data_IF_224981042627
#
_entry.id   IF_224981042627
#
_cell.length_a   1.000
_cell.length_b   1.000
_cell.length_c   1.000
_cell.angle_alpha   90.00
_cell.angle_beta   90.00
_cell.angle_gamma   90.00
#
_symmetry.space_group_name_H-M   'P 1'
#
loop_
_entity.id
_entity.type
_entity.pdbx_description
1 polymer ?
#
# COMPACT_ATOMS: atom_id res chain seq x y z
N UNK A 1 -39.46 -48.81 -22.02
CA UNK A 1 -37.95 -47.87 -21.72
C UNK A 1 -38.41 -46.23 -21.81
N UNK A 2 -38.38 -45.83 -20.72
CA UNK A 2 -39.10 -43.97 -21.15
C UNK A 2 -37.37 -43.69 -21.59
N UNK A 3 -37.42 -42.89 -22.91
CA UNK A 3 -36.14 -42.05 -23.07
C UNK A 3 -35.08 -41.31 -22.49
N UNK A 4 -34.32 -41.13 -22.38
CA UNK A 4 -33.31 -40.41 -20.98
C UNK A 4 -33.52 -38.82 -21.03
N UNK A 5 -34.86 -38.35 -20.07
CA UNK A 5 -34.55 -36.91 -20.73
C UNK A 5 -33.67 -36.01 -20.79
N UNK A 6 -32.97 -35.68 -21.75
CA UNK A 6 -32.21 -34.76 -21.94
C UNK A 6 -32.62 -33.66 -21.05
N UNK A 7 -31.72 -32.99 -20.14
CA UNK A 7 -31.36 -32.00 -19.58
C UNK A 7 -31.35 -30.65 -20.32
N UNK A 8 -31.98 -29.84 -20.97
CA UNK A 8 -31.62 -28.45 -21.66
C UNK A 8 -30.73 -27.81 -20.57
N UNK A 9 -29.22 -27.87 -20.81
CA UNK A 9 -28.38 -27.07 -20.52
C UNK A 9 -27.93 -25.90 -21.24
N UNK A 10 -27.40 -24.72 -20.44
CA UNK A 10 -27.17 -23.42 -21.28
C UNK A 10 -27.89 -22.40 -21.82
N UNK A 11 -27.67 -22.26 -23.14
CA UNK A 11 -28.69 -21.43 -23.66
C UNK A 11 -29.91 -21.61 -23.86
N UNK A 12 -29.95 -23.11 -24.09
CA UNK A 12 -31.79 -23.82 -24.76
C UNK A 12 -32.98 -23.17 -23.74
N UNK A 13 -31.88 -23.17 -22.19
CA UNK A 13 -33.11 -23.08 -21.32
C UNK A 13 -33.45 -21.27 -21.64
N UNK A 14 -32.66 -20.90 -21.80
CA UNK A 14 -33.13 -18.78 -22.04
C UNK A 14 -34.17 -19.19 -22.74
N UNK A 15 -34.04 -19.43 -23.90
CA UNK A 15 -35.34 -19.97 -25.30
C UNK A 15 -36.58 -20.08 -24.94
N UNK A 16 -36.93 -21.06 -23.42
CA UNK A 16 -37.52 -20.99 -22.53
C UNK A 16 -38.71 -20.11 -22.12
N UNK A 17 -39.97 -20.09 -22.88
CA UNK A 17 -41.25 -18.93 -22.62
C UNK A 17 -41.41 -18.37 -21.47
N UNK A 18 -41.09 -19.16 -20.75
CA UNK A 18 -41.17 -18.86 -18.86
C UNK A 18 -40.37 -18.03 -18.44
N UNK A 19 -38.58 -18.21 -19.26
CA UNK A 19 -37.59 -18.01 -19.11
C UNK A 19 -37.85 -16.23 -19.37
N UNK A 20 -37.73 -16.03 -20.68
CA UNK A 20 -38.23 -14.69 -21.39
C UNK A 20 -39.13 -14.18 -20.72
N UNK A 21 -40.35 -14.45 -20.52
CA UNK A 21 -41.26 -14.13 -19.92
C UNK A 21 -40.76 -12.95 -18.45
N UNK A 22 -39.97 -14.09 -17.82
CA UNK A 22 -39.80 -13.78 -16.71
C UNK A 22 -38.47 -12.31 -16.53
N UNK A 23 -37.40 -12.37 -17.48
CA UNK A 23 -36.64 -11.35 -18.04
C UNK A 23 -37.78 -10.01 -18.44
N UNK A 24 -38.86 -10.05 -19.30
CA UNK A 24 -39.24 -9.02 -19.17
C UNK A 24 -39.84 -8.41 -18.17
N UNK A 25 -40.72 -9.51 -17.45
CA UNK A 25 -40.83 -8.63 -16.38
C UNK A 25 -40.12 -8.47 -15.55
N UNK A 26 -38.59 -8.69 -15.17
CA UNK A 26 -38.06 -7.94 -14.25
C UNK A 26 -37.21 -6.76 -15.02
N UNK A 27 -37.28 -6.61 -16.28
CA UNK A 27 -36.86 -5.18 -16.90
C UNK A 27 -37.73 -3.97 -16.99
N UNK A 28 -38.88 -4.37 -16.50
CA UNK A 28 -40.36 -3.84 -17.01
C UNK A 28 -40.52 -3.09 -15.27
N UNK A 29 -39.61 -4.22 -13.86
CA UNK A 29 -39.88 -3.82 -12.62
C UNK A 29 -38.61 -2.78 -12.43
N UNK A 30 -37.79 -3.24 -13.34
CA UNK A 30 -36.37 -2.47 -12.58
C UNK A 30 -36.79 -1.31 -13.48
N UNK A 31 -37.24 -0.82 -14.90
CA UNK A 31 -37.64 0.43 -15.58
C UNK A 31 -38.65 1.45 -14.84
N UNK A 32 -39.76 0.51 -14.19
CA UNK A 32 -40.61 1.44 -13.23
C UNK A 32 -40.16 1.81 -11.67
N UNK A 33 -39.03 1.13 -11.36
CA UNK A 33 -38.50 1.80 -10.02
C UNK A 33 -37.35 2.55 -10.22
N UNK A 34 -36.59 2.60 -11.51
CA UNK A 34 -35.49 3.76 -11.82
C UNK A 34 -36.92 4.93 -12.25
N UNK A 35 -37.33 4.39 -12.89
CA UNK A 35 -38.32 5.74 -13.06
C UNK A 35 -39.31 6.61 -11.74
N UNK A 36 -39.47 5.84 -10.51
CA UNK A 36 -39.75 6.25 -9.54
C UNK A 36 -38.89 6.85 -8.48
N UNK A 37 -37.42 5.70 -8.10
CA UNK A 37 -36.36 6.70 -7.30
C UNK A 37 -35.30 7.39 -8.22
N UNK A 38 -35.82 7.33 -9.04
CA UNK A 38 -34.21 8.04 -10.45
C UNK A 38 -33.16 6.78 -10.73
N UNK A 39 -31.95 8.32 -10.94
CA UNK A 39 -31.08 7.52 -11.77
C UNK A 39 -29.93 6.92 -10.69
N UNK A 40 -30.06 7.34 -9.71
CA UNK A 40 -29.55 6.63 -8.57
C UNK A 40 -29.68 5.31 -7.66
N UNK A 41 -30.99 4.51 -8.02
CA UNK A 41 -31.83 3.71 -7.86
C UNK A 41 -31.15 2.77 -8.86
N UNK A 42 -30.98 2.99 -10.39
CA UNK A 42 -30.06 2.40 -11.43
C UNK A 42 -28.75 2.06 -11.44
N UNK A 43 -28.50 3.17 -10.41
CA UNK A 43 -26.52 2.97 -10.64
C UNK A 43 -26.60 1.90 -9.17
N UNK A 44 -27.63 1.89 -8.13
CA UNK A 44 -27.48 0.55 -7.38
C UNK A 44 -27.89 -0.46 -7.80
N UNK A 45 -28.34 -1.02 -8.48
CA UNK A 45 -28.68 -2.12 -9.59
C UNK A 45 -27.34 -2.30 -10.06
N UNK A 46 -26.90 -1.65 -11.02
CA UNK A 46 -25.89 -2.47 -11.60
C UNK A 46 -24.57 -2.04 -10.44
N UNK A 47 -24.43 -1.56 -9.74
CA UNK A 47 -23.41 -1.82 -8.66
C UNK A 47 -23.58 -3.35 -8.00
N UNK A 48 -24.44 -3.76 -7.77
CA UNK A 48 -25.15 -4.93 -6.73
C UNK A 48 -24.74 -5.68 -7.84
N UNK A 49 -25.22 -5.57 -9.41
CA UNK A 49 -24.91 -6.50 -10.20
C UNK A 49 -23.86 -6.77 -10.68
N UNK A 50 -22.86 -6.00 -10.73
CA UNK A 50 -21.08 -5.78 -10.44
C UNK A 50 -20.33 -6.70 -8.77
N UNK A 51 -20.86 -6.22 -8.08
CA UNK A 51 -20.95 -6.45 -6.60
C UNK A 51 -20.93 -8.40 -6.64
N UNK A 52 -22.55 -8.75 -7.44
CA UNK A 52 -22.66 -10.23 -7.30
C UNK A 52 -21.49 -11.06 -8.21
N UNK A 53 -21.10 -10.27 -9.20
CA UNK A 53 -20.22 -11.17 -9.96
C UNK A 53 -18.94 -11.09 -9.45
N UNK A 54 -18.36 -9.83 -8.63
CA UNK A 54 -17.10 -9.94 -8.53
C UNK A 54 -16.91 -11.04 -6.99
N UNK A 55 -18.25 -11.06 -5.82
CA UNK A 55 -18.51 -12.15 -5.22
C UNK A 55 -17.85 -13.51 -5.37
N UNK A 56 -18.96 -13.52 -6.76
CA UNK A 56 -18.73 -14.91 -6.82
C UNK A 56 -17.46 -15.63 -7.29
N UNK A 57 -16.97 -14.61 -8.40
CA UNK A 57 -15.36 -15.00 -8.47
C UNK A 57 -14.35 -14.96 -7.47
N UNK A 58 -14.61 -13.98 -6.41
CA UNK A 58 -13.74 -13.92 -5.63
C UNK A 58 -14.22 -15.58 -4.52
N UNK A 59 -15.27 -16.07 -4.77
CA UNK A 59 -15.58 -17.42 -4.07
C UNK A 59 -15.14 -18.54 -4.82
N UNK A 60 -15.00 -18.81 -5.92
CA UNK A 60 -14.46 -19.31 -6.66
C UNK A 60 -12.74 -19.26 -6.86
N UNK A 61 -12.61 -18.21 -6.41
CA UNK A 61 -10.49 -17.95 -6.98
C UNK A 61 -10.50 -16.83 -5.43
N UNK A 62 -10.71 -17.18 -4.57
CA UNK A 62 -9.82 -16.49 -3.19
C UNK A 62 -8.78 -15.38 -2.89
N UNK A 63 -7.63 -15.93 -3.71
CA UNK A 63 -6.82 -14.81 -3.77
C UNK A 63 -6.89 -13.81 -4.46
N UNK A 64 -8.52 -13.84 -5.51
CA UNK A 64 -8.60 -12.14 -5.70
C UNK A 64 -8.96 -11.41 -4.96
N UNK A 65 -9.41 -11.32 -3.64
CA UNK A 65 -9.27 -11.06 -2.63
C UNK A 65 -8.36 -9.64 -2.07
N UNK A 66 -7.07 -10.69 -1.92
CA UNK A 66 -6.02 -10.39 -1.84
C UNK A 66 -5.63 -9.47 -2.87
N UNK A 67 -5.70 -9.75 -4.04
CA UNK A 67 -4.88 -9.22 -5.50
C UNK A 67 -5.81 -7.79 -5.58
N UNK A 68 -7.11 -7.75 -5.39
CA UNK A 68 -7.68 -6.82 -5.17
C UNK A 68 -7.56 -5.51 -4.22
N UNK A 69 -7.36 -5.93 -2.77
CA UNK A 69 -7.07 -5.37 -1.86
C UNK A 69 -5.61 -4.57 -1.85
N UNK A 70 -4.46 -4.91 -2.60
CA UNK A 70 -3.73 -4.78 -2.79
C UNK A 70 -3.46 -3.32 -4.03
N UNK A 71 -4.40 -3.73 -5.09
CA UNK A 71 -4.56 -2.68 -5.92
C UNK A 71 -5.42 -1.72 -5.56
N UNK A 72 -6.26 -1.99 -4.58
CA UNK A 72 -7.16 -0.54 -3.94
C UNK A 72 -6.33 0.07 -3.62
N UNK A 73 -5.05 -0.72 -2.67
CA UNK A 73 -4.51 0.04 -1.51
C UNK A 73 -3.31 1.26 -2.49
N UNK A 74 -3.07 1.13 -3.51
CA UNK A 74 -2.42 1.70 -4.55
C UNK A 74 -3.19 3.29 -4.60
N UNK A 75 -4.37 3.11 -5.20
CA UNK A 75 -5.38 4.38 -5.65
C UNK A 75 -6.43 4.85 -4.40
N UNK A 76 -6.71 3.97 -4.23
CA UNK A 76 -8.12 4.74 -2.20
C UNK A 76 -7.36 5.93 -2.13
N UNK A 77 -6.21 6.26 -2.25
CA UNK A 77 -5.77 7.65 -1.01
C UNK A 77 -6.14 8.86 -2.24
N UNK A 78 -5.66 8.54 -3.67
CA UNK A 78 -6.31 9.24 -4.95
C UNK A 78 -7.40 9.61 -5.21
N UNK A 79 -8.05 8.31 -5.32
CA UNK A 79 -9.84 8.34 -5.80
C UNK A 79 -10.12 9.77 -4.63
N UNK A 80 -10.01 9.66 -3.55
CA UNK A 80 -10.40 10.85 -2.52
C UNK A 80 -10.54 12.29 -3.21
N UNK A 81 -9.59 12.16 -4.32
CA UNK A 81 -9.28 13.97 -4.69
C UNK A 81 -10.70 14.01 -5.61
N UNK A 82 -10.99 12.87 -6.26
CA UNK A 82 -11.87 13.08 -7.41
C UNK A 82 -13.24 12.42 -7.13
N UNK A 83 -13.42 11.61 -5.98
CA UNK A 83 -14.68 11.27 -5.08
C UNK A 83 -14.90 12.20 -3.97
N UNK A 84 -15.76 12.80 -3.84
CA UNK A 84 -16.24 13.62 -2.65
C UNK A 84 -17.14 12.40 -1.62
N UNK A 85 -16.66 11.54 -0.74
CA UNK A 85 -17.37 11.09 0.21
C UNK A 85 -17.66 11.18 1.28
N UNK A 86 -18.60 11.37 2.02
CA UNK A 86 -18.44 11.55 3.58
C UNK A 86 -18.13 9.98 4.24
N UNK A 87 -17.99 9.18 3.26
CA UNK A 87 -18.04 7.74 4.05
C UNK A 87 -16.12 7.33 4.25
N UNK A 88 -15.48 7.34 5.54
CA UNK A 88 -14.49 6.94 5.72
C UNK A 88 -14.02 6.07 4.52
N UNK A 89 -12.78 6.18 3.73
CA UNK A 89 -12.73 5.80 2.30
C UNK A 89 -11.31 4.20 3.10
N UNK A 90 -11.11 4.44 4.30
CA UNK A 90 -10.17 3.15 4.94
C UNK A 90 -11.55 2.08 5.20
N UNK A 91 -12.81 2.26 5.29
CA UNK A 91 -13.90 1.20 5.25
C UNK A 91 -14.32 0.69 3.97
N UNK A 92 -13.53 1.08 2.72
CA UNK A 92 -14.07 0.19 1.62
C UNK A 92 -12.55 -0.95 1.54
N UNK A 93 -11.79 -0.88 2.13
CA UNK A 93 -10.26 -1.49 2.64
C UNK A 93 -10.73 -2.27 3.42
N UNK A 94 -11.60 -1.88 4.55
CA UNK A 94 -12.06 -2.56 5.79
C UNK A 94 -13.42 -4.07 5.20
N UNK A 95 -14.22 -3.24 4.41
CA UNK A 95 -15.26 -4.29 3.23
C UNK A 95 -14.00 -5.55 2.30
N UNK A 96 -13.45 -5.19 2.30
CA UNK A 96 -12.53 -5.46 1.04
C UNK A 96 -12.05 -6.95 1.35
N UNK A 97 -11.21 -6.50 2.39
CA UNK A 97 -10.62 -7.62 3.46
C UNK A 97 -11.54 -8.31 4.30
N UNK A 98 -12.95 -7.99 4.72
CA UNK A 98 -13.89 -8.52 5.19
C UNK A 98 -14.33 -9.54 4.16
N UNK A 99 -14.76 -8.95 3.09
CA UNK A 99 -15.39 -9.79 1.88
C UNK A 99 -14.02 -11.38 1.51
N UNK A 100 -12.73 -10.68 1.81
CA UNK A 100 -12.10 -11.97 1.13
C UNK A 100 -11.56 -13.12 2.59
N UNK A 101 -12.24 -12.70 3.96
CA UNK A 101 -12.14 -13.94 4.89
C UNK A 101 -13.50 -14.61 4.10
N UNK A 102 -14.85 -13.85 3.81
CA UNK A 102 -16.26 -14.66 3.67
C UNK A 102 -15.99 -15.25 2.47
N UNK A 103 -15.17 -15.20 1.40
CA UNK A 103 -15.00 -15.81 0.38
C UNK A 103 -13.98 -16.94 0.80
N UNK A 104 -12.65 -16.89 1.65
CA UNK A 104 -12.21 -18.06 1.99
C UNK A 104 -13.10 -18.97 2.68
N UNK A 105 -13.64 -18.50 3.70
CA UNK A 105 -14.78 -19.46 4.19
C UNK A 105 -16.02 -20.29 3.12
N UNK A 106 -16.53 -19.40 2.32
CA UNK A 106 -17.69 -20.05 1.29
C UNK A 106 -16.81 -21.27 0.26
N UNK A 107 -15.53 -20.61 -0.28
CA UNK A 107 -14.98 -21.47 -1.10
C UNK A 107 -14.32 -22.97 -0.55
N UNK A 108 -14.01 -22.99 0.49
CA UNK A 108 -13.94 -24.54 1.32
C UNK A 108 -15.36 -25.19 1.80
N UNK A 109 -16.29 -24.51 1.76
CA UNK A 109 -17.95 -24.88 2.25
C UNK A 109 -18.26 -26.20 1.36
N UNK A 110 -18.62 -27.26 2.24
CA UNK A 110 -18.69 -27.43 3.54
C UNK A 110 -17.40 -28.44 4.43
N UNK A 111 -16.53 -28.29 3.36
CA UNK A 111 -15.27 -29.18 4.02
C UNK A 111 -14.32 -27.46 5.07
N UNK A 112 -13.89 -28.70 5.66
CA UNK A 112 -12.87 -27.22 6.81
C UNK A 112 -11.78 -26.82 6.27
N UNK A 113 -11.82 -25.70 6.83
CA UNK A 113 -10.21 -24.97 6.13
C UNK A 113 -9.35 -25.59 6.63
N UNK A 114 -8.39 -25.67 6.10
CA UNK A 114 -6.67 -26.15 6.66
C UNK A 114 -5.67 -25.10 7.22
N UNK A 115 -6.23 -24.50 8.66
CA UNK A 115 -5.23 -23.67 9.23
C UNK A 115 -3.75 -23.75 9.43
N UNK A 116 -3.28 -24.76 9.34
CA UNK A 116 -1.92 -25.27 9.27
C UNK A 116 -1.20 -24.19 8.51
N UNK A 117 -1.50 -23.99 7.60
CA UNK A 117 -0.28 -22.63 7.09
C UNK A 117 -0.37 -21.42 8.22
N UNK A 118 -1.26 -20.77 8.96
CA UNK A 118 -1.15 -19.97 9.78
C UNK A 118 -0.37 -20.28 10.57
N UNK A 119 0.46 -21.53 11.11
CA UNK A 119 1.23 -21.83 12.41
C UNK A 119 2.65 -21.35 11.91
N UNK A 120 2.88 -20.39 11.79
CA UNK A 120 3.60 -19.98 11.23
C UNK A 120 4.44 -18.43 12.04
N UNK A 121 5.81 -18.56 12.67
CA UNK A 121 5.98 -17.33 13.46
C UNK A 121 6.20 -16.08 12.69
N UNK A 122 5.77 -15.75 11.40
CA UNK A 122 4.99 -14.21 11.43
C UNK A 122 3.36 -14.03 11.57
N UNK A 123 2.63 -15.21 11.58
CA UNK A 123 1.37 -14.96 12.34
C UNK A 123 1.67 -14.62 13.95
N UNK A 124 2.63 -15.26 14.50
CA UNK A 124 2.58 -15.25 16.00
C UNK A 124 3.09 -13.81 16.03
N UNK A 125 4.05 -12.94 15.40
CA UNK A 125 4.33 -11.67 15.42
C UNK A 125 3.32 -10.83 15.22
N UNK A 126 2.66 -11.37 13.95
CA UNK A 126 1.55 -10.25 14.00
C UNK A 126 0.29 -9.83 15.02
N UNK A 127 0.39 -11.25 15.78
CA UNK A 127 -0.83 -11.57 16.33
C UNK A 127 0.04 -10.57 17.66
N UNK A 128 1.09 -11.16 17.93
CA UNK A 128 1.43 -9.90 19.12
C UNK A 128 1.43 -8.36 19.44
N UNK A 129 1.76 -7.95 17.94
CA UNK A 129 1.79 -6.50 17.18
C UNK A 129 0.29 -6.25 17.65
N UNK A 130 -0.71 -6.87 17.21
CA UNK A 130 -1.94 -6.67 17.08
C UNK A 130 -3.07 -6.34 18.29
N UNK A 131 -2.42 -7.43 19.67
CA UNK A 131 -2.40 -7.09 21.31
C UNK A 131 -2.03 -6.42 21.60
N UNK A 132 -0.95 -6.03 21.29
CA UNK A 132 -0.05 -4.25 21.82
C UNK A 132 -0.85 -3.44 21.26
N UNK A 133 -0.83 -3.48 20.01
CA UNK A 133 -1.69 -2.43 19.77
C UNK A 133 -3.50 -2.20 20.02
N UNK A 134 -4.17 -3.29 19.93
CA UNK A 134 -5.48 -3.22 20.76
C UNK A 134 -5.05 -2.98 22.64
N UNK A 135 -4.46 -3.22 23.32
CA UNK A 135 -4.42 -2.84 24.64
C UNK A 135 -3.45 -1.07 24.73
N UNK A 136 -3.74 -0.42 23.66
CA UNK A 136 -3.51 0.96 23.62
C UNK A 136 -5.10 1.37 23.81
N UNK A 137 -5.87 0.65 23.64
CA UNK A 137 -7.37 1.67 23.97
C UNK A 137 -7.42 1.98 25.25
N UNK A 138 -6.43 1.16 26.19
CA UNK A 138 -6.31 1.51 27.87
C UNK A 138 -5.34 2.47 28.04
N UNK A 139 -4.24 3.10 27.09
CA UNK A 139 -3.63 4.10 27.67
C UNK A 139 -3.97 5.31 27.77
N UNK A 140 -3.76 5.90 29.23
CA UNK A 140 -3.58 7.19 29.70
C UNK A 140 -3.99 8.35 28.61
N UNK A 141 -3.25 8.15 27.73
CA UNK A 141 -3.24 9.55 27.29
C UNK A 141 -4.06 9.99 25.74
N UNK A 142 -4.51 8.05 26.01
CA UNK A 142 -5.72 8.19 24.64
C UNK A 142 -6.99 9.16 25.29
N UNK A 143 -7.14 10.30 23.83
CA UNK A 143 -7.86 11.41 24.48
C UNK A 143 -9.58 10.48 23.41
N UNK A 144 -9.37 9.91 22.73
CA UNK A 144 -10.05 9.47 21.53
C UNK A 144 -10.40 8.28 21.53
N UNK A 145 -11.45 7.05 21.41
CA UNK A 145 -11.22 5.63 21.22
C UNK A 145 -11.70 5.80 19.81
N UNK A 146 -12.57 7.21 18.66
CA UNK A 146 -12.24 6.97 17.32
C UNK A 146 -11.03 7.35 16.77
N UNK A 147 -10.41 8.33 17.85
CA UNK A 147 -8.78 8.22 17.08
C UNK A 147 -8.01 6.70 16.97
N UNK A 148 -8.26 6.53 17.47
CA UNK A 148 -7.67 4.87 18.07
C UNK A 148 -8.00 3.86 16.90
N UNK A 149 -9.68 3.87 16.95
CA UNK A 149 -10.02 3.00 15.66
C UNK A 149 -9.62 3.31 14.28
N UNK A 150 -9.47 4.75 14.26
CA UNK A 150 -9.32 5.14 12.69
C UNK A 150 -7.48 4.85 12.60
N UNK A 151 -6.95 4.39 13.39
CA UNK A 151 -5.24 3.97 13.65
C UNK A 151 -4.95 2.84 13.56
N UNK A 152 -5.55 2.21 14.62
CA UNK A 152 -5.42 0.21 14.67
C UNK A 152 -5.98 -0.43 13.01
N UNK A 153 -6.70 -0.04 12.79
CA UNK A 153 -7.15 -0.53 11.89
C UNK A 153 -6.18 -0.83 10.96
N UNK A 154 -5.24 0.44 10.02
CA UNK A 154 -4.52 0.36 9.36
C UNK A 154 -2.84 -0.40 9.20
N UNK A 155 -2.58 0.45 10.91
CA UNK A 155 -1.71 0.02 11.39
C UNK A 155 -1.10 -1.41 12.12
N UNK A 156 -2.17 -2.24 12.53
CA UNK A 156 -2.63 -3.45 12.79
C UNK A 156 -3.60 -4.48 12.50
N UNK A 157 -4.31 -4.18 12.17
CA UNK A 157 -5.09 -5.67 11.31
C UNK A 157 -5.23 -5.61 9.87
N UNK A 158 -4.70 -4.65 9.32
CA UNK A 158 -4.75 -4.80 7.88
C UNK A 158 -3.32 -5.52 7.96
N UNK A 159 -2.09 -5.64 8.41
CA UNK A 159 -0.54 -6.20 8.59
C UNK A 159 -1.31 -7.91 8.83
N UNK A 160 -2.17 -8.01 9.84
CA UNK A 160 -2.13 -9.59 10.21
C UNK A 160 -3.24 -10.46 9.29
N UNK A 161 -4.43 -9.03 8.13
CA UNK A 161 -5.37 -9.76 7.66
C UNK A 161 -4.33 -10.04 6.25
N UNK A 162 -3.32 -8.95 5.68
CA UNK A 162 -2.74 -9.35 5.02
C UNK A 162 -1.57 -10.55 5.08
N UNK A 163 -0.95 -11.00 6.06
CA UNK A 163 -0.48 -12.25 6.62
C UNK A 163 -0.84 -13.45 6.83
N UNK A 164 -2.20 -13.41 7.19
CA UNK A 164 -3.09 -14.32 7.08
C UNK A 164 -3.42 -14.91 5.60
N UNK A 165 -3.67 -13.69 4.81
CA UNK A 165 -4.13 -14.43 3.29
C UNK A 165 -3.12 -14.62 2.67
N UNK A 166 -1.95 -13.55 2.56
CA UNK A 166 -0.79 -14.12 1.84
C UNK A 166 -0.41 -15.89 2.30
N UNK A 167 -0.76 -16.18 3.74
CA UNK A 167 0.08 -17.32 4.19
C UNK A 167 -0.77 -18.94 3.22
N UNK A 168 -2.16 -17.94 3.46
CA UNK A 168 -3.27 -19.21 3.07
C UNK A 168 -3.33 -19.36 1.40
N UNK A 169 -3.36 -18.16 0.62
CA UNK A 169 -3.85 -18.06 -0.68
C UNK A 169 -2.67 -18.05 -1.69
N UNK A 170 -1.15 -17.55 -1.19
CA UNK A 170 0.24 -17.44 -1.87
C UNK A 170 1.00 -18.66 -2.02
N UNK A 171 0.82 -19.99 -2.38
CA UNK A 171 1.07 -21.12 -1.76
C UNK A 171 1.74 -21.58 -3.55
N UNK A 172 1.84 -21.30 -4.52
CA UNK A 172 2.11 -21.09 -5.87
C UNK A 172 3.06 -20.00 -6.22
N UNK A 173 4.26 -19.85 -7.17
CA UNK A 173 5.19 -19.66 -7.67
C UNK A 173 3.94 -18.35 -8.53
N UNK A 174 2.99 -18.82 -9.60
CA UNK A 174 1.78 -18.56 -10.47
C UNK A 174 1.18 -16.86 -9.30
N UNK A 175 0.74 -17.89 -8.06
CA UNK A 175 -0.27 -16.86 -7.47
C UNK A 175 1.13 -15.83 -6.81
N UNK A 176 2.27 -16.21 -6.38
CA UNK A 176 3.22 -14.58 -6.21
C UNK A 176 3.12 -14.06 -7.19
N UNK A 177 3.40 -14.36 -9.16
CA UNK A 177 3.82 -13.62 -9.79
C UNK A 177 2.34 -12.86 -10.42
N UNK A 178 1.11 -13.14 -9.69
CA UNK A 178 -0.01 -12.24 -10.12
C UNK A 178 0.45 -10.91 -9.06
N UNK A 179 0.80 -11.35 -8.30
CA UNK A 179 0.71 -10.07 -7.06
C UNK A 179 1.88 -9.05 -7.82
N UNK A 180 3.16 -9.49 -8.40
CA UNK A 180 4.16 -8.55 -8.61
C UNK A 180 3.35 -8.28 -10.35
N UNK A 181 2.71 -8.98 -10.92
CA UNK A 181 1.75 -8.38 -11.98
C UNK A 181 1.20 -6.84 -11.85
N UNK A 182 -0.20 -7.33 -10.90
CA UNK A 182 -0.94 -6.23 -9.88
C UNK A 182 -0.20 -4.91 -9.82
N UNK A 183 0.83 -5.42 -8.47
CA UNK A 183 2.17 -4.51 -8.38
C UNK A 183 2.35 -3.39 -9.14
N UNK A 184 2.87 -4.48 -10.24
CA UNK A 184 3.82 -3.50 -11.57
C UNK A 184 2.96 -2.64 -12.17
N UNK A 185 1.70 -2.61 -12.47
CA UNK A 185 0.41 -2.35 -13.24
C UNK A 185 0.33 -0.82 -12.33
N UNK A 186 -0.21 -0.95 -11.30
CA UNK A 186 -0.38 0.37 -10.75
C UNK A 186 1.13 1.01 -10.57
N UNK A 187 1.88 0.49 -9.72
CA UNK A 187 3.48 1.29 -9.89
C UNK A 187 3.45 1.60 -11.36
N UNK A 188 3.38 1.40 -12.18
CA UNK A 188 3.28 1.62 -14.07
C UNK A 188 2.71 2.72 -13.81
N UNK A 189 1.44 3.09 -13.52
CA UNK A 189 0.29 3.69 -13.48
C UNK A 189 0.45 5.01 -12.59
N UNK A 190 1.09 4.79 -11.37
CA UNK A 190 1.82 5.56 -10.78
C UNK A 190 2.48 6.71 -11.16
N UNK A 191 3.68 6.26 -12.13
CA UNK A 191 5.05 6.97 -12.62
C UNK A 191 3.95 7.56 -13.71
N UNK A 192 3.36 6.96 -14.58
CA UNK A 192 2.63 7.69 -15.90
C UNK A 192 1.76 8.71 -15.22
N UNK A 193 1.39 8.78 -14.27
CA UNK A 193 0.64 10.24 -13.62
C UNK A 193 0.89 10.87 -13.29
N UNK A 194 2.36 10.29 -12.22
CA UNK A 194 3.29 11.34 -12.11
C UNK A 194 4.36 12.34 -13.17
N UNK A 195 4.57 11.35 -14.35
CA UNK A 195 5.06 12.13 -15.16
C UNK A 195 4.43 13.18 -16.12
N UNK A 196 2.56 12.90 -16.14
CA UNK A 196 1.94 13.66 -16.47
C UNK A 196 1.43 15.11 -15.56
N UNK A 197 1.63 15.28 -14.03
CA UNK A 197 2.12 16.18 -13.47
C UNK A 197 2.95 16.68 -13.47
N UNK A 198 4.52 16.45 -13.90
CA UNK A 198 5.49 17.15 -13.99
C UNK A 198 5.54 17.80 -15.24
N UNK A 199 4.84 17.03 -16.54
CA UNK A 199 5.35 17.45 -17.97
C UNK A 199 4.05 18.73 -18.03
N UNK A 200 2.45 17.91 -18.14
CA UNK A 200 1.13 18.29 -18.77
C UNK A 200 0.68 19.25 -17.24
N UNK A 201 0.79 19.13 -15.92
CA UNK A 201 -0.11 20.27 -15.05
C UNK A 201 -0.67 19.08 -14.18
N UNK A 202 -1.24 19.75 -13.18
CA UNK A 202 -1.95 18.98 -12.60
C UNK A 202 -3.83 19.32 -13.08
N UNK A 203 -4.26 17.96 -12.90
CA UNK A 203 -5.72 18.26 -13.49
C UNK A 203 -6.54 19.06 -12.26
N UNK A 204 -7.88 19.36 -12.65
CA UNK A 204 -8.90 20.47 -12.22
C UNK A 204 -8.95 20.15 -10.37
N UNK A 205 -9.12 18.43 -10.69
CA UNK A 205 -9.55 18.06 -9.25
C UNK A 205 -8.39 17.68 -8.44
N UNK A 206 -7.36 17.78 -8.81
CA UNK A 206 -6.20 17.77 -7.86
C UNK A 206 -5.51 19.15 -7.97
N UNK A 207 -6.19 20.01 -9.10
CA UNK A 207 -5.65 21.27 -8.42
C UNK A 207 -6.84 21.64 -7.04
N UNK A 208 -7.73 21.68 -7.37
CA UNK A 208 -8.84 22.21 -6.65
C UNK A 208 -8.49 21.51 -4.84
N UNK A 209 -7.87 20.12 -4.98
CA UNK A 209 -7.24 19.56 -3.76
C UNK A 209 -6.08 20.14 -3.17
N UNK A 210 -5.49 20.97 -4.36
CA UNK A 210 -4.29 21.86 -3.81
C UNK A 210 -4.44 22.69 -2.95
N UNK A 211 -5.35 23.75 -3.58
CA UNK A 211 -6.01 25.22 -3.60
C UNK A 211 -6.76 24.57 -2.23
N UNK A 212 -7.09 23.96 -1.68
CA UNK A 212 -7.78 23.22 -0.39
C UNK A 212 -6.24 23.10 0.53
N UNK A 213 -5.30 23.49 0.64
CA UNK A 213 -4.67 23.49 1.76
C UNK A 213 -3.30 22.46 1.39
N UNK A 214 -3.70 21.55 0.04
CA UNK A 214 -2.76 20.58 -0.05
C UNK A 214 -1.43 20.77 -0.43
N UNK A 215 -1.46 22.24 -1.04
CA UNK A 215 -0.37 23.24 -1.72
C UNK A 215 0.87 23.18 -0.86
N UNK A 216 0.40 23.50 0.47
CA UNK A 216 1.30 23.84 1.41
C UNK A 216 2.42 22.60 1.30
N UNK A 217 1.89 21.45 1.37
CA UNK A 217 2.98 20.79 1.11
C UNK A 217 3.94 20.27 0.19
N UNK A 218 2.67 20.35 -1.04
CA UNK A 218 2.95 19.72 -2.05
C UNK A 218 3.25 20.68 -3.27
N UNK A 219 3.70 22.09 -2.98
CA UNK A 219 4.21 23.15 -3.42
C UNK A 219 5.46 23.83 -3.11
N UNK A 220 6.53 23.66 -3.19
CA UNK A 220 7.70 24.49 -2.64
C UNK A 220 8.52 25.38 -3.36
N UNK A 221 8.88 26.13 -3.31
CA UNK A 221 9.51 27.50 -3.71
C UNK A 221 9.01 27.55 -5.66
N UNK A 222 7.10 27.47 -6.06
CA UNK A 222 6.68 27.69 -6.63
C UNK A 222 6.64 26.45 -7.42
N UNK A 223 7.55 25.04 -7.20
CA UNK A 223 7.27 24.04 -7.85
C UNK A 223 6.43 22.83 -7.20
N UNK A 224 5.66 22.05 -8.12
CA UNK A 224 5.06 20.86 -7.96
C UNK A 224 6.32 19.87 -7.42
N UNK A 225 6.22 19.19 -6.25
CA UNK A 225 6.16 17.84 -5.87
C UNK A 225 5.70 16.54 -6.09
N UNK A 226 6.10 16.05 -7.36
CA UNK A 226 4.89 14.85 -8.28
C UNK A 226 4.67 13.71 -7.35
N UNK A 227 3.22 13.61 -6.23
CA UNK A 227 3.23 12.50 -5.78
C UNK A 227 1.91 11.50 -6.88
N UNK A 228 1.61 11.82 -7.84
CA UNK A 228 0.90 11.18 -8.36
C UNK A 228 -0.50 10.74 -7.73
N UNK A 229 -0.83 9.61 -7.71
CA UNK A 229 -1.86 9.47 -6.76
C UNK A 229 -1.94 8.79 -5.38
N UNK A 230 -0.37 9.31 -5.09
CA UNK A 230 -0.35 8.88 -3.51
C UNK A 230 -0.46 10.05 -2.57
N UNK A 231 -0.08 9.88 -1.32
CA UNK A 231 -0.92 10.79 -0.45
C UNK A 231 0.54 12.24 -0.53
N UNK A 232 1.41 11.75 -1.00
CA UNK A 232 2.57 12.94 -1.14
C UNK A 232 3.78 12.26 -1.54
N UNK A 233 4.31 13.64 -2.35
CA UNK A 233 5.45 12.89 -3.10
C UNK A 233 6.57 12.49 -2.14
N UNK A 234 6.69 12.23 -1.07
CA UNK A 234 7.45 11.32 -0.28
C UNK A 234 7.15 9.96 -0.27
N UNK A 235 5.80 9.89 -0.18
CA UNK A 235 5.42 8.26 -0.37
C UNK A 235 5.51 7.71 -1.42
N UNK A 236 4.79 8.38 -2.51
CA UNK A 236 4.88 8.17 -3.84
C UNK A 236 6.83 7.99 -4.71
N UNK A 237 7.67 8.55 -3.75
CA UNK A 237 9.22 8.62 -4.19
C UNK A 237 9.91 7.70 -3.55
N UNK A 238 9.81 7.17 -2.55
CA UNK A 238 9.91 5.75 -1.69
C UNK A 238 9.19 4.47 -2.38
N UNK A 239 7.96 4.72 -2.73
CA UNK A 239 6.97 3.45 -3.07
C UNK A 239 7.86 3.30 -4.68
N UNK A 240 8.60 4.21 -5.09
CA UNK A 240 8.61 3.96 -6.96
C UNK A 240 10.25 3.76 -6.99
N UNK A 241 11.20 3.86 -5.55
CA UNK A 241 12.42 3.53 -5.37
C UNK A 241 12.37 1.90 -4.73
N UNK A 242 11.07 1.55 -3.80
CA UNK A 242 10.88 0.23 -3.63
C UNK A 242 10.39 -0.70 -4.45
N UNK A 243 9.79 -0.14 -5.28
CA UNK A 243 9.10 -0.86 -7.18
C UNK A 243 10.35 -1.12 -7.51
N UNK A 244 11.05 0.17 -8.03
CA UNK A 244 12.34 -0.11 -9.00
C UNK A 244 13.48 -1.21 -8.57
N UNK A 245 14.12 -1.08 -7.18
CA UNK A 245 14.84 -2.11 -6.20
C UNK A 245 14.15 -3.23 -6.64
N UNK A 246 13.10 -3.81 -6.13
CA UNK A 246 12.25 -5.12 -6.09
C UNK A 246 12.34 -5.67 -7.83
N UNK A 247 11.62 -4.93 -8.61
CA UNK A 247 11.54 -5.75 -9.50
C UNK A 247 12.71 -5.65 -10.50
N UNK A 248 13.98 -4.74 -10.43
CA UNK A 248 15.22 -4.98 -10.97
C UNK A 248 15.80 -6.40 -10.51
N UNK A 249 15.50 -6.82 -9.03
CA UNK A 249 15.53 -7.79 -8.45
C UNK A 249 15.16 -9.06 -9.06
N UNK A 250 14.10 -9.14 -9.29
CA UNK A 250 13.27 -10.08 -9.69
C UNK A 250 13.58 -10.42 -11.73
N UNK A 251 13.89 -9.10 -12.57
CA UNK A 251 13.87 -9.22 -13.45
C UNK A 251 15.29 -10.17 -13.71
N UNK A 252 16.37 -9.66 -13.01
CA UNK A 252 17.20 -10.70 -13.48
C UNK A 252 17.48 -11.91 -13.00
N UNK A 253 16.30 -12.30 -11.87
CA UNK A 253 16.52 -14.02 -11.28
C UNK A 253 15.21 -14.40 -12.62
N UNK A 254 14.15 -13.67 -12.80
CA UNK A 254 13.41 -13.96 -13.65
C UNK A 254 14.01 -15.22 -15.23
N UNK A 255 13.25 -16.28 -15.41
CA UNK A 255 13.61 -16.91 -16.92
C UNK A 255 13.12 -16.36 -17.99
N UNK A 256 11.40 -16.19 -17.61
CA UNK A 256 10.40 -16.36 -18.87
C UNK A 256 10.79 -14.48 -19.39
N UNK A 257 11.50 -14.71 -21.03
CA UNK A 257 11.33 -13.52 -21.25
C UNK A 257 10.74 -12.34 -21.33
N UNK A 258 8.98 -12.66 -21.51
CA UNK A 258 7.79 -11.96 -21.56
C UNK A 258 8.20 -11.54 -20.03
N UNK A 259 7.98 -11.75 -18.95
CA UNK A 259 7.79 -11.77 -17.51
C UNK A 259 9.28 -10.76 -17.21
N UNK A 260 10.47 -11.22 -17.59
CA UNK A 260 11.66 -10.36 -17.41
C UNK A 260 11.37 -8.82 -18.14
N UNK A 261 10.72 -8.87 -19.30
CA UNK A 261 10.71 -7.60 -19.66
C UNK A 261 9.58 -6.83 -19.56
N UNK A 262 8.67 -7.34 -18.74
CA UNK A 262 7.62 -6.79 -18.19
C UNK A 262 8.03 -5.98 -16.64
N UNK A 263 8.81 -6.90 -16.02
CA UNK A 263 9.65 -6.50 -14.97
C UNK A 263 10.68 -4.99 -15.21
N UNK A 264 11.44 -5.86 -15.92
CA UNK A 264 12.43 -4.47 -16.46
C UNK A 264 11.60 -3.06 -16.95
N UNK A 265 10.95 -2.95 -17.31
CA UNK A 265 9.85 -1.85 -17.72
C UNK A 265 9.10 -1.31 -16.80
N UNK A 266 8.92 -1.82 -15.59
CA UNK A 266 8.30 -1.54 -14.18
C UNK A 266 10.00 -0.94 -13.39
N UNK A 267 10.88 -1.70 -13.53
CA UNK A 267 11.85 -0.97 -13.15
C UNK A 267 12.26 0.29 -13.32
N UNK A 268 12.59 0.45 -14.62
CA UNK A 268 13.12 1.55 -15.21
C UNK A 268 11.88 2.44 -14.93
N UNK A 269 10.24 2.16 -15.32
CA UNK A 269 9.69 3.22 -14.18
C UNK A 269 10.05 3.71 -13.37
N UNK A 270 9.74 2.71 -12.48
CA UNK A 270 9.73 2.74 -10.79
C UNK A 270 11.19 3.88 -10.41
N UNK A 271 12.37 3.34 -10.70
CA UNK A 271 13.30 4.40 -10.64
C UNK A 271 13.22 6.03 -11.49
N UNK A 272 12.74 6.31 -12.32
CA UNK A 272 12.07 7.01 -13.30
C UNK A 272 11.10 7.95 -12.38
N UNK A 273 10.10 7.65 -11.78
CA UNK A 273 9.12 7.97 -10.51
C UNK A 273 9.96 8.25 -9.01
N UNK A 274 10.75 7.58 -8.38
CA UNK A 274 11.55 7.91 -7.62
C UNK A 274 11.99 9.70 -8.06
N UNK A 275 13.22 9.32 -9.26
CA UNK A 275 13.58 10.54 -9.65
C UNK A 275 12.58 11.91 -10.02
N UNK A 276 11.43 12.12 -10.48
CA UNK A 276 10.74 12.63 -10.61
C UNK A 276 9.72 13.39 -9.61
N UNK A 277 9.99 12.62 -8.55
CA UNK A 277 9.24 12.73 -6.93
C UNK A 277 9.86 14.30 -6.56
N UNK A 278 11.55 14.02 -6.35
CA UNK A 278 12.14 14.79 -6.13
C UNK A 278 12.62 14.58 -4.33
N UNK A 279 12.38 13.40 -3.99
CA UNK A 279 12.12 13.27 -2.78
C UNK A 279 13.45 12.35 -1.75
N UNK A 280 14.11 12.92 -1.13
CA UNK A 280 15.87 12.89 -0.51
C UNK A 280 15.95 11.34 -0.41
N UNK A 281 15.19 11.09 0.76
CA UNK A 281 15.07 9.74 1.72
C UNK A 281 14.80 8.82 0.81
N UNK A 282 14.46 8.75 -0.61
CA UNK A 282 13.76 7.81 -1.31
C UNK A 282 15.08 6.82 -1.73
N UNK A 283 16.18 7.60 -2.07
CA UNK A 283 17.66 7.20 -2.68
C UNK A 283 18.23 5.99 -1.66
N UNK A 284 18.02 6.29 -0.37
CA UNK A 284 18.26 5.02 0.50
C UNK A 284 17.80 3.84 0.18
N UNK A 285 16.68 3.78 -0.23
CA UNK A 285 15.72 2.54 -0.37
C UNK A 285 16.50 1.53 -1.25
N UNK A 286 16.72 2.21 -2.47
CA UNK A 286 17.55 1.32 -3.64
C UNK A 286 18.70 0.92 -2.68
N UNK A 287 19.48 1.65 -2.18
CA UNK A 287 21.09 1.20 -1.60
C UNK A 287 20.84 0.27 -0.76
N UNK A 288 19.69 0.32 0.19
CA UNK A 288 19.74 -1.07 1.64
C UNK A 288 19.39 -1.84 0.70
N UNK A 289 18.24 -2.00 -0.14
CA UNK A 289 17.90 -3.41 -1.12
C UNK A 289 18.86 -4.48 -1.25
N UNK A 290 19.82 -3.69 -2.65
CA UNK A 290 20.39 -3.93 -3.57
C UNK A 290 21.82 -4.28 -2.42
N UNK A 291 22.34 -3.48 -1.48
CA UNK A 291 23.49 -4.11 -0.76
C UNK A 291 22.66 -5.44 0.24
N UNK A 292 22.10 -5.25 0.57
CA UNK A 292 20.98 -6.33 1.34
C UNK A 292 21.09 -8.22 0.02
N UNK A 293 20.80 -7.78 -1.17
CA UNK A 293 20.45 -8.90 -2.39
C UNK A 293 21.90 -8.82 -2.60
N UNK A 294 23.17 -8.24 -2.83
CA UNK A 294 24.65 -8.34 -3.14
C UNK A 294 25.44 -9.23 -2.02
N UNK A 295 25.05 -9.32 -0.76
CA UNK A 295 25.06 -9.65 0.38
C UNK A 295 24.72 -11.25 -0.11
N UNK A 296 23.64 -11.36 -0.03
CA UNK A 296 22.46 -12.63 0.20
C UNK A 296 22.99 -13.69 -1.17
N UNK A 297 23.38 -12.89 -2.47
CA UNK A 297 23.72 -13.68 -3.86
C UNK A 297 24.67 -14.35 -3.39
N UNK A 298 25.69 -14.22 -2.16
CA UNK A 298 27.04 -15.35 -1.95
C UNK A 298 27.99 -15.14 -2.96
N UNK A 299 28.42 -14.16 -3.77
CA UNK A 299 29.20 -14.47 -4.77
C UNK A 299 30.08 -13.17 -5.07
N UNK A 300 31.29 -13.41 -4.80
CA UNK A 300 32.29 -12.10 -4.08
C UNK A 300 32.29 -11.22 -5.49
N UNK A 301 32.29 -11.44 -6.69
CA UNK A 301 32.68 -10.69 -7.84
C UNK A 301 31.42 -9.81 -8.14
N UNK A 302 30.01 -10.28 -7.59
CA UNK A 302 28.60 -9.61 -7.44
C UNK A 302 28.55 -9.22 -6.55
N UNK A 303 29.26 -8.89 -5.27
CA UNK A 303 29.46 -8.33 -4.50
C UNK A 303 30.11 -7.14 -4.31
N UNK A 304 31.39 -7.34 -5.13
CA UNK A 304 32.48 -6.20 -5.04
C UNK A 304 32.32 -5.45 -5.82
N UNK A 305 31.91 -5.91 -6.98
CA UNK A 305 31.30 -4.76 -8.68
C UNK A 305 30.04 -4.19 -8.04
N UNK A 306 28.72 -4.68 -7.17
CA UNK A 306 28.16 -4.41 -6.68
C UNK A 306 28.36 -2.77 -5.91
N UNK A 307 28.71 -3.34 -4.77
CA UNK A 307 29.56 -2.47 -3.58
C UNK A 307 29.83 -1.17 -4.73
N UNK A 308 30.97 -1.44 -5.40
CA UNK A 308 31.81 -0.41 -6.23
C UNK A 308 30.83 0.72 -6.76
N UNK A 309 29.34 -0.16 -7.77
CA UNK A 309 28.61 0.60 -8.24
C UNK A 309 27.42 1.73 -7.18
N UNK A 310 27.25 0.72 -6.16
CA UNK A 310 26.91 1.88 -4.85
C UNK A 310 27.44 2.94 -4.76
N UNK A 311 28.79 2.67 -4.47
CA UNK A 311 29.83 3.98 -4.10
C UNK A 311 30.08 5.01 -5.06
N UNK A 312 30.25 4.37 -6.22
CA UNK A 312 29.95 5.34 -7.87
C UNK A 312 28.73 6.45 -7.27
N UNK A 313 27.83 6.07 -7.45
CA UNK A 313 26.37 6.69 -7.55
C UNK A 313 26.21 7.78 -6.20
N UNK A 314 27.07 6.67 -4.87
CA UNK A 314 27.48 7.80 -3.81
C UNK A 314 28.32 9.08 -3.72
N UNK A 315 29.01 8.82 -5.01
CA UNK A 315 30.11 10.00 -4.90
C UNK A 315 29.22 11.08 -6.13
N UNK A 316 28.98 10.58 -7.12
CA UNK A 316 28.14 11.46 -8.00
C UNK A 316 27.32 12.22 -7.27
N UNK A 317 26.52 11.88 -6.78
CA UNK A 317 25.83 12.82 -6.01
C UNK A 317 26.09 13.65 -4.63
N UNK A 318 27.31 12.95 -4.09
CA UNK A 318 28.15 13.77 -3.21
C UNK A 318 28.54 14.74 -3.67
N UNK A 319 29.50 14.10 -4.38
CA UNK A 319 31.07 15.23 -4.84
C UNK A 319 31.05 15.61 -6.30
N UNK A 320 30.20 15.48 -7.47
CA UNK A 320 29.97 16.20 -8.43
C UNK A 320 28.75 16.86 -8.54
N UNK A 321 29.11 17.87 -9.57
CA UNK A 321 28.06 19.47 -10.02
C UNK A 321 27.83 18.67 -11.47
N UNK A 322 27.67 17.55 -11.90
CA UNK A 322 26.99 17.25 -13.16
C UNK A 322 25.26 16.91 -12.82
N UNK A 323 24.41 18.08 -14.11
CA UNK A 323 23.33 17.97 -14.12
C UNK A 323 22.56 18.69 -12.72
N UNK A 324 23.39 19.97 -12.10
CA UNK A 324 23.33 20.53 -11.02
C UNK A 324 21.59 21.63 -11.32
N UNK A 325 21.71 21.88 -12.80
CA UNK A 325 20.50 22.99 -13.65
C UNK A 325 19.28 21.71 -13.57
N UNK A 326 19.26 20.88 -13.25
CA UNK A 326 18.22 19.90 -12.99
C UNK A 326 17.59 19.96 -11.59
N UNK A 327 16.55 20.50 -11.13
CA UNK A 327 15.84 20.49 -9.80
C UNK A 327 15.85 19.18 -9.33
N UNK A 328 15.54 18.54 -9.69
CA UNK A 328 15.61 16.89 -8.81
C UNK A 328 16.86 16.60 -8.73
N UNK A 329 17.95 16.61 -10.04
CA UNK A 329 18.75 16.32 -9.24
C UNK A 329 19.56 16.97 -7.68
N UNK A 330 19.36 18.72 -8.28
CA UNK A 330 19.85 19.00 -7.03
C UNK A 330 19.18 19.02 -5.60
N UNK A 331 18.03 18.85 -5.55
CA UNK A 331 16.99 18.32 -4.70
C UNK A 331 17.23 16.94 -4.07
N UNK A 332 17.69 15.93 -4.75
CA UNK A 332 18.52 14.75 -4.48
C UNK A 332 19.99 14.54 -3.99
N UNK A 333 20.46 15.61 -4.72
CA UNK A 333 22.20 15.73 -3.68
C UNK A 333 21.83 16.76 -2.52
N UNK A 334 20.73 17.48 -2.22
CA UNK A 334 20.91 17.97 -0.58
C UNK A 334 20.01 16.82 0.45
N UNK A 335 19.95 15.84 -0.04
CA UNK A 335 19.81 15.00 0.97
C UNK A 335 21.45 14.39 1.91
N UNK A 336 22.33 14.76 0.73
CA UNK A 336 23.74 14.60 1.58
C UNK A 336 24.33 15.33 2.39
N UNK A 337 23.56 16.72 2.28
CA UNK A 337 23.75 18.26 3.26
C UNK A 337 23.51 17.72 4.40
N UNK A 338 24.56 17.82 5.37
CA UNK A 338 23.99 17.54 7.03
C UNK A 338 23.57 19.28 7.39
N UNK A 339 23.90 20.76 6.65
CA UNK A 339 23.55 21.77 6.86
C UNK A 339 22.17 22.05 6.34
N UNK A 340 21.41 21.63 5.80
CA UNK A 340 19.79 22.02 5.16
C UNK A 340 18.86 21.73 5.93
N UNK A 341 18.18 23.00 5.84
CA UNK A 341 17.19 23.69 6.55
C UNK A 341 16.35 22.74 6.99
N UNK A 342 15.61 21.88 5.84
CA UNK A 342 14.64 21.09 6.50
C UNK A 342 14.94 19.55 7.18
N UNK A 343 16.50 19.37 7.24
CA UNK A 343 16.72 18.53 8.04
C UNK A 343 16.88 18.73 9.76
N UNK A 344 17.23 20.36 9.41
CA UNK A 344 17.65 21.18 10.70
C UNK A 344 15.98 20.20 11.62
N UNK A 345 15.27 21.71 11.15
CA UNK A 345 13.41 21.68 11.34
C UNK A 345 13.03 20.33 11.88
N UNK A 346 13.73 18.82 11.62
CA UNK A 346 13.33 17.55 11.36
C UNK A 346 13.76 16.74 12.65
N UNK A 347 15.11 17.87 13.02
CA UNK A 347 16.02 17.43 14.08
C UNK A 347 15.88 18.08 15.71
N UNK A 348 14.74 19.31 15.13
CA UNK A 348 14.29 20.06 16.46
C UNK A 348 12.84 19.26 16.62
N UNK A 349 12.14 19.02 15.39
CA UNK A 349 10.60 18.21 15.92
C UNK A 349 11.23 17.03 16.67
N UNK A 350 11.88 16.52 16.13
CA UNK A 350 12.90 15.03 17.21
C UNK A 350 13.20 15.37 18.61
N UNK A 351 13.83 16.57 18.75
CA UNK A 351 14.07 16.80 20.07
C UNK A 351 13.16 17.35 20.78
N UNK A 352 12.21 18.01 20.50
CA UNK A 352 10.73 18.40 21.37
C UNK A 352 10.10 16.77 21.15
N UNK A 353 9.68 16.35 20.71
CA UNK A 353 9.00 14.91 21.07
C UNK A 353 10.08 14.39 21.76
N UNK A 354 11.30 14.03 21.92
CA UNK A 354 12.46 13.02 22.78
C UNK A 354 11.84 13.77 24.49
N UNK A 355 12.24 14.90 24.39
CA UNK A 355 11.36 15.53 26.22
C UNK A 355 10.31 15.24 26.24
N UNK A 356 8.89 15.71 25.14
CA UNK A 356 7.89 14.95 25.47
C UNK A 356 7.46 13.81 25.80
N UNK A 357 8.12 12.81 25.44
CA UNK A 357 8.06 11.27 25.45
C UNK A 357 8.80 10.53 26.45
N UNK A 358 9.55 11.48 27.24
CA UNK A 358 10.34 10.66 27.77
C UNK A 358 9.88 10.19 28.80
N UNK A 359 8.60 10.83 29.35
CA UNK A 359 7.53 10.18 30.78
C UNK A 359 6.68 9.40 30.05
N UNK A 360 6.46 9.10 28.76
CA UNK A 360 5.11 8.30 28.31
C UNK A 360 6.04 6.92 27.50
N UNK A 361 6.50 5.69 28.41
CA UNK A 361 6.89 4.47 27.66
C UNK A 361 5.60 3.97 26.38
N UNK A 362 4.65 3.99 27.05
CA UNK A 362 3.52 3.75 25.55
C UNK A 362 3.20 4.58 25.16
N UNK A 363 3.45 5.84 25.08
CA UNK A 363 3.11 6.81 23.76
C UNK A 363 1.78 7.57 24.40
N UNK A 364 1.23 8.36 23.42
CA UNK A 364 0.31 9.74 23.76
C UNK A 364 -0.92 8.57 22.91
N UNK A 365 -1.26 7.22 22.58
CA UNK A 365 -2.50 6.71 22.21
C UNK A 365 -2.39 6.90 20.49
N UNK A 366 -2.71 5.42 20.08
CA UNK A 366 -3.13 5.55 18.61
C UNK A 366 -3.94 6.33 18.23
N UNK A 367 -3.26 7.54 17.02
CA UNK A 367 -4.73 7.88 15.99
C UNK A 367 -3.96 9.51 17.17
N UNK A 368 -3.72 9.56 17.97
CA UNK A 368 -3.00 11.07 18.58
C UNK A 368 -2.14 11.71 18.13
N UNK A 369 -1.13 11.03 17.47
CA UNK A 369 -0.07 11.84 16.54
C UNK A 369 0.39 12.24 15.67
N UNK A 370 0.86 13.00 15.09
CA UNK A 370 0.87 13.68 13.74
C UNK A 370 -0.51 14.52 13.07
N UNK A 371 0.01 15.13 12.01
CA UNK A 371 -1.73 16.06 11.25
C UNK A 371 -2.72 15.85 11.58
N UNK A 372 -2.41 13.70 11.03
CA UNK A 372 -3.90 13.54 11.31
C UNK A 372 -4.68 13.45 12.43
N UNK A 373 -4.02 13.62 13.61
CA UNK A 373 -4.99 14.06 15.06
C UNK A 373 -5.54 14.91 15.18
N UNK A 374 -5.07 16.05 14.61
CA UNK A 374 -5.95 17.37 14.36
C UNK A 374 -7.41 17.26 14.56
N UNK A 375 -7.57 16.24 13.84
CA UNK A 375 -9.34 16.29 12.98
C UNK A 375 -10.18 15.93 14.96
N UNK A 376 -9.35 14.54 15.74
CA UNK A 376 -9.53 14.54 16.48
C UNK A 376 -9.48 15.21 18.17
N UNK A 377 -7.78 15.70 18.56
CA UNK A 377 -7.43 16.57 19.72
C UNK A 377 -7.01 17.31 18.89
N UNK A 378 -7.58 18.39 17.81
CA UNK A 378 -6.70 20.17 17.55
C UNK A 378 -5.52 20.56 18.30
N UNK A 379 -6.05 20.76 19.65
CA UNK A 379 -4.97 21.22 20.91
C UNK A 379 -4.01 20.39 22.02
N UNK A 380 -3.91 19.38 21.04
CA UNK A 380 -2.85 18.63 21.66
C UNK A 380 -1.55 18.47 21.41
N UNK A 381 -0.69 18.66 21.81
CA UNK A 381 0.78 18.88 21.64
C UNK A 381 1.44 17.52 20.54
N UNK A 382 0.95 16.69 20.53
CA UNK A 382 1.40 15.32 19.52
C UNK A 382 0.47 15.50 18.37
N UNK A 383 -0.56 16.05 18.29
CA UNK A 383 -1.66 17.07 16.75
C UNK A 383 -0.81 18.26 16.43
N UNK A 384 0.13 19.12 16.77
CA UNK A 384 0.89 19.92 16.59
C UNK A 384 2.43 19.65 16.41
N UNK A 385 2.69 18.72 16.92
CA UNK A 385 4.41 18.47 15.98
C UNK A 385 4.61 17.55 14.71
N UNK A 386 4.76 17.99 13.47
CA UNK A 386 5.67 16.88 12.24
C UNK A 386 5.77 16.11 13.08
N UNK A 387 5.42 14.44 12.76
CA UNK A 387 6.47 13.62 13.04
C UNK A 387 7.42 12.81 12.49
N UNK A 388 7.23 13.61 10.88
CA UNK A 388 8.31 13.60 10.13
C UNK A 388 8.76 12.37 9.12
N UNK A 389 8.30 11.51 9.89
CA UNK A 389 8.30 9.51 9.73
C UNK A 389 7.67 8.43 10.29
N UNK A 390 7.12 7.66 9.64
CA UNK A 390 6.78 6.64 9.66
C UNK A 390 6.93 6.37 11.21
N UNK A 391 8.48 5.29 11.23
CA UNK A 391 8.69 4.99 12.72
C UNK A 391 8.74 6.13 13.89
N UNK A 392 8.90 7.91 13.43
CA UNK A 392 8.41 8.44 14.64
C UNK A 392 6.71 8.66 14.94
N UNK A 393 6.09 8.27 13.98
CA UNK A 393 4.46 8.60 14.26
C UNK A 393 4.52 6.85 15.36
N UNK A 394 4.66 5.88 15.09
CA UNK A 394 4.66 4.93 15.54
C UNK A 394 5.44 5.22 16.90
N UNK A 395 6.14 5.64 16.83
CA UNK A 395 7.24 6.02 18.30
C UNK A 395 6.20 7.11 19.09
N UNK A 396 5.88 8.30 18.64
CA UNK A 396 4.87 9.18 19.38
C UNK A 396 3.87 8.48 20.02
N UNK A 397 2.67 7.91 18.93
CA UNK A 397 1.77 6.96 19.35
C UNK A 397 1.42 5.72 20.07
N UNK A 398 2.84 4.99 20.02
CA UNK A 398 2.61 3.76 20.84
C UNK A 398 3.81 3.52 21.58
N UNK A 399 4.68 4.55 21.85
CA UNK A 399 5.86 4.54 22.74
C UNK A 399 7.21 3.86 22.26
N UNK A 400 7.82 4.34 23.49
CA UNK A 400 9.29 3.74 22.86
C UNK A 400 9.20 2.13 23.15
N UNK A 401 8.24 1.10 23.65
CA UNK A 401 8.13 -0.16 23.93
C UNK A 401 7.32 -0.33 22.65
N UNK A 402 6.56 0.30 21.95
CA UNK A 402 5.32 -0.16 20.58
C UNK A 402 6.54 0.12 19.12
N UNK A 403 7.55 0.99 19.45
CA UNK A 403 8.50 1.67 18.12
C UNK A 403 9.28 0.09 18.19
N UNK A 404 10.00 -0.26 19.16
CA UNK A 404 10.99 -1.49 19.86
C UNK A 404 10.53 -3.07 19.73
N UNK A 405 9.17 -3.13 20.16
CA UNK A 405 8.31 -4.13 19.58
C UNK A 405 8.04 -4.22 17.77
N UNK A 406 7.96 -2.98 17.71
CA UNK A 406 7.33 -3.07 15.68
C UNK A 406 8.89 -2.96 14.72
N UNK A 407 9.93 -2.63 15.33
CA UNK A 407 11.55 -2.99 14.61
C UNK A 407 12.00 -4.73 14.55
N UNK A 408 11.37 -5.01 16.24
CA UNK A 408 12.04 -6.35 16.30
C UNK A 408 11.21 -7.18 15.72
N UNK A 409 9.76 -7.03 14.92
CA UNK A 409 9.06 -7.91 14.34
C UNK A 409 9.71 -7.75 13.24
N UNK A 410 9.88 -6.26 12.73
CA UNK A 410 10.30 -6.14 11.23
C UNK A 410 11.63 -7.11 11.06
N UNK A 411 12.67 -6.62 11.70
CA UNK A 411 14.12 -7.97 11.59
C UNK A 411 13.76 -8.92 11.96
N UNK A 412 13.09 -10.05 12.59
CA UNK A 412 13.35 -11.22 12.84
C UNK A 412 12.41 -11.00 11.80
N UNK A 413 11.20 -10.73 11.58
CA UNK A 413 10.47 -11.21 9.82
C UNK A 413 12.11 -11.29 8.55
N UNK A 414 12.60 -10.22 8.44
CA UNK A 414 13.79 -9.94 7.89
C UNK A 414 14.59 -10.90 7.60
N UNK A 415 15.22 -11.26 8.84
CA UNK A 415 16.51 -11.95 9.07
C UNK A 415 16.36 -13.73 8.95
N UNK A 416 14.94 -14.03 9.14
CA UNK A 416 14.74 -15.18 9.07
C UNK A 416 14.48 -15.29 7.68
N UNK A 417 13.30 -14.56 6.80
CA UNK A 417 13.49 -14.60 4.84
C UNK A 417 15.34 -14.73 4.51
N UNK A 418 16.05 -13.89 5.15
CA UNK A 418 17.10 -14.30 4.92
C UNK A 418 17.86 -15.32 5.02
N UNK A 419 17.84 -15.63 5.87
CA UNK A 419 18.10 -17.29 6.78
C UNK A 419 17.62 -18.31 5.77
N UNK A 420 16.41 -18.43 5.21
CA UNK A 420 15.57 -19.28 5.05
C UNK A 420 16.62 -18.89 3.49
N UNK A 421 16.77 -17.97 2.71
CA UNK A 421 16.88 -18.44 1.28
C UNK A 421 18.81 -18.14 1.03
N UNK A 422 19.09 -17.94 2.33
CA UNK A 422 20.88 -18.11 2.38
C UNK A 422 21.55 -19.42 2.49
N UNK A 423 20.64 -20.48 3.82
CA UNK A 423 20.91 -21.38 3.96
C UNK A 423 19.77 -23.04 3.71
N UNK A 424 19.27 -22.38 3.33
CA UNK A 424 17.46 -23.56 3.23
C UNK A 424 17.33 -23.71 1.94
N UNK A 425 16.95 -22.90 1.04
CA UNK A 425 16.55 -22.87 -0.48
C UNK A 425 17.93 -22.83 -1.05
N UNK A 426 17.85 -23.77 -1.55
CA UNK A 426 19.32 -23.79 -2.92
C UNK A 426 18.70 -23.97 -4.25
#
# INVERSE_FOLDING_TARGET
MKPPVVKDTGSVVLQKPIVIIGIFALAIAFAIMIGAYGIAFGGMLIGAIIFIIYFTLQIKYPQLGLYTAIAVGFVLLGSTRYIKTDLPIGMLMDGLLVLAFLALFFHHFPKRINWKPLKNLSTYLALIWVMYCILQIANPEARSTAAWFSAVRPLAFYHLFFVVLALMFLTTPERIRMVFIVWGIFSLLGTLKGAMQLWIGVDPYEKAWLDGGGAITHVLFGRLRVFSFYSDAGQFGANQAYTGAVFTMIALAAKNTKDKIFYWIVALAGFYGMFISGTRGSLFVPFAAFALYFFQRKNIYVLTSGMFFVILVFIFFKYTTIGQGNYQINRMRSAFNPNDPSLQVRLENQRKLKVYMATRPFGGGLGHGGVKAQKYTPNAFLANVATDSWYVLIWVETGVIGLILHLLIQFITLGLASYYLMFRLR
#
